data_IF_468769159016
#
_entry.id   IF_468769159016
#
_cell.length_a   1.000
_cell.length_b   1.000
_cell.length_c   1.000
_cell.angle_alpha   90.00
_cell.angle_beta   90.00
_cell.angle_gamma   90.00
#
_symmetry.space_group_name_H-M   'P 1'
#
loop_
_entity.id
_entity.type
_entity.pdbx_description
1 polymer ?
#
# COMPACT_ATOMS: atom_id res chain seq x y z
N UNK A 1 4.98 -21.20 -11.09
CA UNK A 1 5.76 -19.98 -11.14
C UNK A 1 5.43 -18.90 -9.92
N UNK A 2 4.02 -19.00 -9.48
CA UNK A 2 3.46 -18.53 -8.54
C UNK A 2 3.81 -18.35 -6.76
N UNK A 3 4.70 -19.61 -6.99
CA UNK A 3 5.32 -20.20 -5.95
C UNK A 3 7.23 -19.84 -5.62
N UNK A 4 7.04 -19.82 -6.87
CA UNK A 4 8.87 -19.22 -7.23
C UNK A 4 8.83 -17.80 -6.85
N UNK A 5 7.87 -17.28 -7.32
CA UNK A 5 7.53 -15.62 -6.81
C UNK A 5 7.21 -14.70 -5.16
N UNK A 6 6.78 -16.12 -4.83
CA UNK A 6 5.79 -15.97 -3.18
C UNK A 6 7.32 -16.44 -2.33
N UNK A 7 8.05 -17.34 -2.61
CA UNK A 7 8.92 -17.96 -1.96
C UNK A 7 10.21 -16.87 -1.05
N UNK A 8 10.58 -16.06 -2.10
CA UNK A 8 11.55 -15.18 -1.75
C UNK A 8 11.16 -13.79 -0.74
N UNK A 9 9.55 -14.22 -0.48
CA UNK A 9 9.68 -12.90 0.07
C UNK A 9 8.78 -12.91 1.53
N UNK A 10 9.47 -11.50 2.17
CA UNK A 10 9.51 -11.93 3.77
C UNK A 10 7.87 -12.41 4.21
N UNK A 11 8.32 -13.56 5.15
CA UNK A 11 6.93 -13.62 5.80
C UNK A 11 5.81 -12.25 6.53
N UNK A 12 4.70 -12.75 7.17
CA UNK A 12 4.01 -11.78 7.94
C UNK A 12 4.32 -10.99 9.04
N UNK A 13 5.68 -11.72 9.58
CA UNK A 13 6.20 -11.12 11.41
C UNK A 13 7.44 -10.12 10.35
N UNK A 14 8.03 -10.83 9.84
CA UNK A 14 9.53 -10.71 9.05
C UNK A 14 8.68 -8.60 8.25
N UNK A 15 7.65 -9.06 7.67
CA UNK A 15 7.42 -7.79 6.88
C UNK A 15 6.73 -6.67 7.64
N UNK A 16 6.44 -6.90 9.52
CA UNK A 16 5.95 -6.06 9.95
C UNK A 16 7.57 -4.93 10.84
N UNK A 17 8.73 -6.12 10.97
CA UNK A 17 10.17 -4.84 11.47
C UNK A 17 10.27 -3.79 10.58
N UNK A 18 10.33 -2.62 10.53
CA UNK A 18 10.72 -1.86 10.12
C UNK A 18 12.11 -1.99 9.00
N UNK A 19 12.77 -2.50 10.08
CA UNK A 19 14.68 -2.44 9.78
C UNK A 19 14.38 -3.79 9.09
N UNK A 20 13.52 -4.55 8.34
CA UNK A 20 13.36 -5.58 7.12
C UNK A 20 13.27 -4.67 5.71
N UNK A 21 12.57 -3.66 6.12
CA UNK A 21 11.85 -3.20 4.99
C UNK A 21 12.59 -1.76 4.40
N UNK A 22 13.55 -0.95 5.50
CA UNK A 22 14.43 -0.18 5.31
C UNK A 22 15.69 -0.28 4.31
N UNK A 23 15.55 -0.55 3.15
CA UNK A 23 16.62 -0.77 2.13
C UNK A 23 17.15 0.82 1.53
N UNK A 24 17.70 1.37 1.26
CA UNK A 24 17.88 2.41 0.45
C UNK A 24 18.48 1.96 -0.51
N UNK A 25 18.20 2.14 -1.63
CA UNK A 25 19.31 1.85 -3.07
C UNK A 25 19.22 2.47 -4.21
N UNK A 26 20.49 2.95 -4.57
CA UNK A 26 20.43 4.01 -5.88
C UNK A 26 19.59 3.03 -7.16
N UNK A 27 19.32 3.71 -8.37
CA UNK A 27 19.19 2.97 -9.17
C UNK A 27 20.43 2.23 -9.99
N UNK A 28 21.54 2.76 -9.99
CA UNK A 28 22.57 1.62 -10.17
C UNK A 28 22.92 0.58 -9.52
N UNK A 29 22.56 0.11 -8.27
CA UNK A 29 22.59 -0.97 -7.40
C UNK A 29 21.59 -1.98 -7.90
N UNK A 30 19.74 -1.21 -8.64
CA UNK A 30 19.08 -1.99 -8.35
C UNK A 30 18.95 -2.64 -9.89
N UNK A 31 19.53 -1.82 -10.69
CA UNK A 31 19.97 -2.04 -12.47
C UNK A 31 21.79 -3.32 -12.12
N UNK A 32 22.41 -3.36 -11.29
CA UNK A 32 23.85 -4.58 -10.86
C UNK A 32 22.74 -6.02 -9.95
N UNK A 33 21.28 -5.39 -9.25
CA UNK A 33 20.58 -6.41 -8.52
C UNK A 33 19.76 -7.36 -9.60
N UNK A 34 18.96 -6.23 -10.59
CA UNK A 34 18.31 -7.25 -11.22
C UNK A 34 18.60 -6.47 -13.04
N UNK A 35 19.69 -7.00 -13.84
CA UNK A 35 20.09 -6.15 -14.74
C UNK A 35 19.20 -6.55 -16.11
N UNK A 36 18.15 -7.58 -16.15
CA UNK A 36 17.21 -7.29 -17.23
C UNK A 36 16.27 -6.72 -16.66
N UNK A 37 15.97 -5.94 -16.19
CA UNK A 37 15.28 -4.66 -15.74
C UNK A 37 16.32 -3.25 -16.53
N UNK A 38 14.76 -2.69 -17.38
CA UNK A 38 15.31 -0.82 -17.48
C UNK A 38 14.80 -0.41 -16.34
N UNK A 39 15.70 -0.78 -15.26
CA UNK A 39 15.13 0.47 -14.48
C UNK A 39 14.72 1.88 -14.88
N UNK A 40 15.72 2.96 -15.73
CA UNK A 40 15.32 4.31 -16.38
C UNK A 40 14.17 4.25 -16.51
N UNK A 41 14.04 3.19 -17.96
CA UNK A 41 12.53 3.16 -18.16
C UNK A 41 11.39 2.80 -17.80
N UNK A 42 11.37 1.65 -16.78
CA UNK A 42 10.65 1.68 -15.60
C UNK A 42 10.11 2.75 -14.77
N UNK A 43 10.91 3.38 -14.14
CA UNK A 43 10.70 4.37 -13.38
C UNK A 43 10.45 5.85 -14.16
N UNK A 44 10.88 5.95 -15.29
CA UNK A 44 9.98 6.98 -16.04
C UNK A 44 8.72 6.71 -16.51
N UNK A 45 8.28 5.16 -16.66
CA UNK A 45 7.14 4.78 -17.20
C UNK A 45 5.77 4.75 -16.06
N UNK A 46 5.99 5.25 -14.80
CA UNK A 46 5.52 5.68 -13.66
C UNK A 46 5.40 6.84 -13.06
N UNK A 47 6.11 8.16 -13.74
CA UNK A 47 6.42 9.15 -13.58
C UNK A 47 7.37 9.73 -12.43
N UNK A 48 8.51 8.55 -12.27
CA UNK A 48 9.36 8.51 -10.59
C UNK A 48 11.03 8.90 -11.70
N UNK A 49 11.29 9.72 -12.58
CA UNK A 49 12.44 9.94 -13.62
C UNK A 49 13.40 10.96 -12.84
N UNK A 50 12.75 11.43 -11.48
CA UNK A 50 13.80 12.36 -11.17
C UNK A 50 14.03 11.54 -9.98
N UNK A 51 13.92 10.38 -9.35
CA UNK A 51 14.40 10.05 -8.32
C UNK A 51 15.69 8.97 -8.49
N UNK A 52 16.96 9.59 -7.59
CA UNK A 52 17.94 8.50 -7.47
C UNK A 52 18.09 7.51 -6.67
N UNK A 53 17.40 7.54 -5.64
CA UNK A 53 17.17 6.57 -4.31
C UNK A 53 15.95 5.72 -4.37
N UNK A 54 15.60 4.53 -4.09
CA UNK A 54 14.21 3.84 -3.84
C UNK A 54 14.56 2.78 -2.22
N UNK A 55 13.82 3.27 -1.79
CA UNK A 55 13.01 1.97 -0.60
C UNK A 55 12.93 0.64 -0.84
N UNK A 56 13.84 -0.14 -1.12
CA UNK A 56 13.36 -1.48 -1.52
C UNK A 56 13.36 -2.30 -0.11
N UNK A 57 11.37 -2.11 0.26
CA UNK A 57 10.66 -3.34 1.21
C UNK A 57 11.06 -4.90 1.11
N UNK A 58 11.43 -5.25 -0.07
CA UNK A 58 11.52 -6.56 0.32
C UNK A 58 12.81 -7.57 -0.68
N UNK A 59 14.08 -7.03 0.08
CA UNK A 59 15.23 -7.12 -0.79
C UNK A 59 15.55 -8.36 -1.72
N UNK A 60 15.43 -9.57 -0.43
CA UNK A 60 15.65 -10.77 -1.15
C UNK A 60 14.63 -11.30 -2.18
N UNK A 61 13.54 -10.64 -2.32
CA UNK A 61 12.70 -10.66 -3.39
C UNK A 61 12.87 -10.15 -4.75
N UNK A 62 13.71 -8.74 -5.00
CA UNK A 62 14.65 -8.05 -5.49
C UNK A 62 15.80 -9.11 -6.05
N UNK A 63 16.37 -9.15 -5.35
CA UNK A 63 17.54 -9.94 -5.65
C UNK A 63 17.28 -11.57 -6.10
N UNK A 64 16.00 -12.01 -5.67
CA UNK A 64 15.65 -13.49 -6.53
C UNK A 64 15.52 -13.27 -7.79
N UNK A 65 14.75 -11.58 -8.04
CA UNK A 65 14.08 -11.47 -9.40
C UNK A 65 14.84 -11.94 -10.63
N UNK A 66 16.09 -11.78 -10.56
CA UNK A 66 16.99 -11.61 -11.85
C UNK A 66 16.30 -13.25 -12.29
N UNK A 67 16.91 -14.09 -11.27
CA UNK A 67 17.18 -15.63 -11.70
C UNK A 67 15.46 -15.83 -11.77
N UNK A 68 14.58 -15.47 -11.55
CA UNK A 68 12.87 -15.53 -11.76
C UNK A 68 12.87 -15.46 -13.20
N UNK A 69 13.56 -14.19 -13.42
CA UNK A 69 12.94 -13.10 -14.58
C UNK A 69 14.25 -14.23 -15.96
N UNK A 70 15.08 -14.89 -15.60
CA UNK A 70 16.01 -15.83 -16.72
C UNK A 70 15.57 -17.18 -16.20
N UNK A 71 15.48 -17.63 -15.51
CA UNK A 71 15.10 -19.32 -15.41
C UNK A 71 13.42 -19.60 -16.60
N UNK A 72 12.54 -18.34 -16.58
CA UNK A 72 10.93 -18.54 -17.11
C UNK A 72 11.12 -18.09 -17.99
N UNK A 73 10.00 -19.09 -18.91
CA UNK A 73 9.83 -18.79 -20.21
C UNK A 73 8.66 -17.39 -20.60
N UNK A 74 8.69 -16.83 -21.53
CA UNK A 74 7.84 -15.72 -21.67
C UNK A 74 6.64 -16.62 -21.36
N UNK A 75 6.08 -17.48 -21.91
CA UNK A 75 4.92 -17.81 -21.95
C UNK A 75 4.55 -18.20 -20.44
N UNK A 76 5.58 -18.45 -19.71
CA UNK A 76 4.84 -18.32 -18.33
C UNK A 76 4.55 -16.75 -17.61
N UNK A 77 5.26 -16.26 -17.66
CA UNK A 77 4.75 -14.85 -17.33
C UNK A 77 3.71 -13.86 -18.68
N UNK A 78 3.58 -14.43 -19.81
CA UNK A 78 2.20 -13.79 -19.90
C UNK A 78 0.72 -15.03 -19.01
N UNK A 79 0.74 -16.02 -19.17
CA UNK A 79 -0.18 -16.94 -18.12
C UNK A 79 -0.01 -15.67 -16.88
N UNK A 80 1.21 -15.44 -16.54
CA UNK A 80 0.77 -14.82 -15.24
C UNK A 80 -0.08 -13.94 -15.03
N UNK A 81 0.43 -12.53 -16.00
CA UNK A 81 0.04 -11.81 -16.13
C UNK A 81 -1.40 -11.22 -16.29
N UNK A 82 -1.71 -12.40 -17.52
CA UNK A 82 -3.17 -12.43 -17.99
C UNK A 82 -4.02 -13.00 -16.64
N UNK A 83 -3.53 -14.01 -15.79
CA UNK A 83 -4.14 -14.11 -14.67
C UNK A 83 -4.21 -13.57 -13.69
N UNK A 84 -3.32 -12.81 -13.40
CA UNK A 84 -3.04 -11.55 -12.28
C UNK A 84 -4.12 -10.36 -12.47
N UNK A 85 -3.75 -9.60 -13.76
CA UNK A 85 -4.86 -8.67 -14.36
C UNK A 85 -6.32 -9.05 -14.24
N UNK A 86 -6.60 -10.44 -14.80
CA UNK A 86 -8.02 -10.99 -14.95
C UNK A 86 -8.63 -10.64 -13.24
N UNK A 87 -7.55 -11.40 -12.61
CA UNK A 87 -8.15 -11.51 -10.63
C UNK A 87 -8.02 -10.33 -10.41
N UNK A 88 -7.01 -9.28 -10.09
CA UNK A 88 -7.22 -8.02 -10.03
C UNK A 88 -8.24 -6.74 -10.12
N UNK A 89 -8.87 -7.31 -11.35
CA UNK A 89 -9.91 -6.79 -12.45
C UNK A 89 -11.50 -7.46 -12.16
N UNK A 90 -11.41 -8.67 -11.92
CA UNK A 90 -12.49 -9.88 -11.30
C UNK A 90 -14.11 -8.79 -10.83
N UNK A 91 -13.74 -8.60 -10.14
CA UNK A 91 -15.26 -7.54 -9.10
C UNK A 91 -15.55 -5.84 -10.19
N UNK A 92 -15.16 -6.24 -11.45
CA UNK A 92 -15.60 -5.05 -12.61
C UNK A 92 -15.55 -6.00 -13.91
N UNK A 93 -15.88 -6.91 -13.95
CA UNK A 93 -16.39 -8.23 -15.18
C UNK A 93 -17.62 -8.54 -14.85
N UNK A 94 -17.79 -9.43 -15.74
CA UNK A 94 -18.79 -10.18 -15.67
C UNK A 94 -19.81 -10.88 -14.16
N UNK A 95 -20.82 -10.84 -14.30
CA UNK A 95 -21.19 -11.26 -12.76
C UNK A 95 -20.62 -12.74 -12.52
N UNK A 96 -20.02 -13.84 -13.41
CA UNK A 96 -19.91 -14.79 -13.13
C UNK A 96 -18.82 -14.76 -12.84
N UNK A 97 -17.63 -13.93 -13.84
CA UNK A 97 -16.19 -13.88 -13.18
C UNK A 97 -16.33 -13.43 -11.81
N UNK A 98 -17.19 -12.37 -11.48
CA UNK A 98 -17.10 -11.49 -10.09
C UNK A 98 -17.44 -12.71 -8.80
N UNK A 99 -18.44 -13.04 -9.14
CA UNK A 99 -19.09 -14.63 -7.85
C UNK A 99 -17.90 -15.76 -7.81
N UNK A 100 -17.05 -15.96 -9.11
CA UNK A 100 -16.26 -16.94 -8.95
C UNK A 100 -15.11 -16.83 -8.07
N UNK A 101 -14.76 -14.99 -8.19
CA UNK A 101 -13.27 -14.37 -7.31
C UNK A 101 -14.28 -14.50 -5.98
N UNK A 102 -15.35 -13.93 -5.81
CA UNK A 102 -15.96 -13.89 -4.46
C UNK A 102 -15.75 -15.14 -3.75
N UNK A 103 -16.69 -16.04 -4.50
CA UNK A 103 -16.77 -17.68 -4.14
C UNK A 103 -15.17 -18.06 -3.10
N UNK A 104 -14.14 -17.84 -4.23
CA UNK A 104 -12.84 -18.60 -3.74
C UNK A 104 -12.25 -17.17 -2.52
N UNK A 105 -12.04 -16.21 -2.71
CA UNK A 105 -11.13 -14.86 -1.79
C UNK A 105 -11.91 -14.67 -0.74
N UNK A 106 -13.01 -14.54 -0.68
CA UNK A 106 -14.19 -14.33 0.31
C UNK A 106 -14.76 -15.47 1.05
N UNK A 107 -15.11 -16.34 0.37
CA UNK A 107 -16.31 -17.29 1.19
C UNK A 107 -15.26 -18.46 1.70
N UNK A 108 -14.58 -19.31 0.19
CA UNK A 108 -13.61 -19.67 1.09
C UNK A 108 -12.46 -19.58 2.02
N UNK A 109 -11.48 -18.49 1.39
CA UNK A 109 -10.15 -18.11 2.63
C UNK A 109 -10.71 -17.58 3.69
N UNK A 110 -11.89 -16.58 3.56
CA UNK A 110 -12.29 -15.51 4.69
C UNK A 110 -13.63 -16.28 5.45
N UNK A 111 -14.17 -16.72 5.08
CA UNK A 111 -15.05 -17.81 5.98
C UNK A 111 -16.76 -16.62 5.77
N UNK A 112 -16.60 -15.88 4.87
CA UNK A 112 -17.30 -14.90 4.53
C UNK A 112 -19.05 -15.45 4.25
N UNK A 113 -19.97 -15.65 4.53
CA UNK A 113 -21.39 -15.91 4.59
C UNK A 113 -21.95 -15.81 3.34
N UNK A 114 -22.16 -14.60 3.15
CA UNK A 114 -22.95 -13.69 1.90
C UNK A 114 -22.32 -12.77 1.35
N UNK A 115 -22.29 -12.46 0.23
CA UNK A 115 -22.14 -10.98 -0.46
C UNK A 115 -22.97 -10.23 -0.06
N UNK A 116 -22.35 -8.67 0.05
CA UNK A 116 -23.20 -7.47 -0.25
C UNK A 116 -24.18 -7.56 -1.35
N UNK A 117 -25.15 -6.54 -1.59
CA UNK A 117 -25.79 -6.46 -2.16
C UNK A 117 -25.29 -5.72 -3.46
N UNK A 118 -25.68 -5.51 -4.58
CA UNK A 118 -24.98 -4.74 -5.87
C UNK A 118 -25.05 -3.46 -5.51
N UNK A 119 -26.04 -2.70 -4.52
CA UNK A 119 -25.98 -1.36 -4.48
C UNK A 119 -24.85 -1.21 -3.27
N UNK A 120 -24.75 -1.99 -2.01
CA UNK A 120 -23.39 -2.04 -1.38
C UNK A 120 -22.20 -1.65 -1.84
N UNK A 121 -21.83 -2.47 -2.75
CA UNK A 121 -20.88 -2.75 -4.01
C UNK A 121 -20.36 -1.51 -4.53
N UNK A 122 -21.68 -1.04 -5.43
CA UNK A 122 -21.60 -0.19 -6.35
C UNK A 122 -21.25 1.31 -5.62
N UNK A 123 -22.19 1.40 -4.33
CA UNK A 123 -21.62 2.42 -3.28
C UNK A 123 -19.67 2.46 -3.04
N UNK A 124 -19.78 1.69 -2.86
CA UNK A 124 -18.42 1.47 -2.15
C UNK A 124 -17.39 1.72 -3.42
N UNK A 125 -17.41 1.56 -4.22
CA UNK A 125 -16.65 1.46 -5.57
C UNK A 125 -16.76 3.02 -6.23
N UNK A 126 -17.77 3.59 -5.77
CA UNK A 126 -18.30 4.96 -6.17
C UNK A 126 -17.07 5.65 -5.10
N UNK A 127 -17.31 5.10 -3.94
CA UNK A 127 -17.08 6.05 -2.83
C UNK A 127 -14.93 5.45 -2.88
N UNK A 128 -14.60 4.14 -3.35
CA UNK A 128 -13.10 4.42 -3.95
C UNK A 128 -12.50 5.18 -5.06
N UNK A 129 -13.15 5.06 -6.05
CA UNK A 129 -12.79 6.13 -7.23
C UNK A 129 -13.13 7.38 -7.18
N UNK A 130 -14.03 8.02 -6.69
CA UNK A 130 -14.48 9.07 -6.51
C UNK A 130 -14.72 10.17 -4.99
N UNK A 131 -14.15 9.39 -4.32
CA UNK A 131 -14.30 9.69 -2.22
C UNK A 131 -14.54 10.91 -1.98
N UNK A 132 -12.82 11.90 -2.59
CA UNK A 132 -13.12 13.22 -2.34
C UNK A 132 -14.34 14.03 -3.17
N UNK A 133 -14.67 13.58 -4.25
CA UNK A 133 -15.72 14.46 -5.39
C UNK A 133 -16.77 13.96 -4.30
N UNK A 134 -17.36 13.08 -4.22
CA UNK A 134 -18.51 12.45 -2.87
C UNK A 134 -18.54 13.30 -1.65
N UNK A 135 -17.31 13.16 -1.06
CA UNK A 135 -16.90 13.89 0.14
C UNK A 135 -17.44 15.43 0.28
N UNK A 136 -17.48 16.36 -0.84
CA UNK A 136 -17.89 17.38 -1.16
C UNK A 136 -19.12 17.46 -0.59
N UNK A 137 -19.96 16.56 -1.51
CA UNK A 137 -21.48 16.65 -1.39
C UNK A 137 -21.46 16.25 -0.51
N UNK A 138 -21.09 15.07 0.65
CA UNK A 138 -21.32 14.79 1.99
C UNK A 138 -21.53 16.30 2.84
N UNK A 139 -20.53 16.83 2.72
CA UNK A 139 -19.76 18.03 3.89
C UNK A 139 -20.88 19.00 3.55
N UNK A 140 -21.49 19.88 2.20
CA UNK A 140 -22.07 20.21 2.16
C UNK A 140 -24.05 20.05 2.81
N UNK A 141 -24.04 18.88 2.82
CA UNK A 141 -25.38 18.39 3.49
C UNK A 141 -25.28 18.33 4.43
N UNK A 142 -24.30 17.94 5.33
CA UNK A 142 -24.22 17.26 6.58
C UNK A 142 -23.16 17.39 7.50
N UNK A 143 -22.17 18.32 6.90
CA UNK A 143 -20.91 18.33 8.02
C UNK A 143 -21.14 19.95 8.07
N UNK A 144 -21.35 20.59 9.11
CA UNK A 144 -21.64 22.14 9.26
C UNK A 144 -20.13 22.77 9.37
N UNK A 145 -20.25 24.11 9.31
CA UNK A 145 -18.83 24.34 9.63
C UNK A 145 -18.45 24.28 11.38
N UNK A 146 -19.34 24.45 12.15
CA UNK A 146 -19.22 24.12 13.37
C UNK A 146 -18.88 22.67 14.21
N UNK A 147 -19.16 22.01 13.28
CA UNK A 147 -18.45 20.53 13.49
C UNK A 147 -17.28 19.99 12.76
N UNK A 148 -16.72 21.12 12.16
CA UNK A 148 -15.38 21.16 11.45
C UNK A 148 -14.56 21.97 12.61
N UNK A 149 -15.23 23.19 12.93
CA UNK A 149 -14.45 23.86 14.55
C UNK A 149 -14.37 23.17 15.52
N UNK A 150 -15.03 21.84 16.05
CA UNK A 150 -15.27 21.45 17.16
C UNK A 150 -13.92 20.14 16.51
N UNK A 151 -14.18 19.41 15.59
CA UNK A 151 -12.75 18.31 15.06
C UNK A 151 -11.29 19.32 15.41
N UNK A 152 -11.20 20.16 14.59
CA UNK A 152 -9.85 20.74 14.41
C UNK A 152 -9.49 20.94 15.87
N UNK A 153 -10.58 21.39 16.92
CA UNK A 153 -9.91 21.71 18.02
C UNK A 153 -9.78 20.71 19.06
N UNK A 154 -10.56 19.41 18.87
CA UNK A 154 -10.42 18.32 19.31
C UNK A 154 -8.93 17.78 18.71
N UNK A 155 -8.64 17.43 17.77
CA UNK A 155 -7.28 17.10 17.00
C UNK A 155 -6.20 18.02 17.76
N UNK A 156 -6.20 19.60 17.76
CA UNK A 156 -5.08 20.52 18.59
C UNK A 156 -5.06 19.74 19.69
N UNK A 157 -6.30 19.50 20.70
CA UNK A 157 -6.03 19.60 22.07
C UNK A 157 -5.31 17.81 21.66
N UNK A 158 -5.48 17.02 21.27
CA UNK A 158 -5.04 15.78 21.02
C UNK A 158 -3.09 15.70 20.61
N UNK A 159 -2.90 16.39 20.04
CA UNK A 159 -2.04 16.97 19.36
C UNK A 159 -0.98 17.31 20.50
N UNK A 160 -1.22 18.28 21.40
CA UNK A 160 -1.06 19.29 22.16
C UNK A 160 -0.86 18.31 23.69
N UNK A 161 -1.95 17.27 23.90
CA UNK A 161 -1.30 16.37 24.87
C UNK A 161 -0.55 15.58 24.70
N UNK A 162 -0.64 14.95 23.53
CA UNK A 162 0.79 14.62 23.14
C UNK A 162 2.06 14.65 22.83
N UNK A 163 2.03 15.74 22.58
CA UNK A 163 3.93 16.61 22.71
C UNK A 163 3.96 16.99 23.97
N UNK A 164 3.42 16.97 25.20
CA UNK A 164 3.16 17.33 26.89
C UNK A 164 4.07 15.46 27.37
N UNK A 165 2.87 14.52 26.51
CA UNK A 165 3.49 13.43 26.87
C UNK A 165 4.80 12.37 26.51
N UNK A 166 5.08 13.31 25.23
CA UNK A 166 6.62 12.87 24.85
C UNK A 166 7.68 13.66 25.37
N UNK A 167 7.49 14.41 26.23
CA UNK A 167 8.79 15.40 26.88
C UNK A 167 8.67 14.71 28.56
N UNK A 168 7.68 13.64 28.83
CA UNK A 168 7.81 13.34 30.11
C UNK A 168 8.21 11.64 29.87
N UNK A 169 7.90 11.30 29.04
CA UNK A 169 8.48 9.45 28.62
C UNK A 169 9.90 9.49 29.14
N UNK A 170 10.29 8.36 30.43
CA UNK A 170 11.06 8.35 31.42
C UNK A 170 11.97 7.37 30.17
N UNK A 171 11.15 6.48 29.40
CA UNK A 171 11.97 5.28 28.61
C UNK A 171 12.88 6.13 26.94
N UNK A 172 12.23 7.31 27.00
CA UNK A 172 12.65 7.83 25.61
C UNK A 172 13.88 8.48 25.95
N UNK A 173 15.19 8.64 24.78
CA UNK A 173 15.80 9.27 25.06
C UNK A 173 15.46 11.04 24.91
N UNK A 174 16.81 12.10 25.31
CA UNK A 174 16.57 13.17 24.96
C UNK A 174 16.34 13.79 23.43
N UNK A 175 17.46 12.84 22.75
CA UNK A 175 17.61 12.88 21.44
C UNK A 175 16.62 12.55 20.58
N UNK A 176 15.65 11.26 20.91
CA UNK A 176 14.25 10.58 20.66
C UNK A 176 13.54 11.73 20.49
N UNK A 177 13.10 12.23 21.94
CA UNK A 177 11.98 13.20 22.15
C UNK A 177 11.86 14.31 21.49
N UNK A 178 13.34 15.21 21.12
CA UNK A 178 13.38 16.24 20.06
C UNK A 178 13.04 15.98 18.89
N UNK A 179 13.72 14.73 18.13
CA UNK A 179 12.93 13.80 16.94
C UNK A 179 11.47 13.62 16.92
N UNK A 180 10.77 13.58 18.20
CA UNK A 180 9.24 13.22 18.02
C UNK A 180 8.77 14.18 18.29
N UNK A 181 9.53 15.48 18.57
CA UNK A 181 8.60 16.70 18.36
C UNK A 181 8.65 17.51 17.53
N UNK A 182 9.22 17.33 16.62
CA UNK A 182 9.68 17.88 15.45
C UNK A 182 8.66 17.07 14.10
N UNK A 183 8.90 15.87 14.68
CA UNK A 183 7.46 14.65 13.70
C UNK A 183 6.00 15.38 14.20
N UNK A 184 6.34 15.46 15.45
CA UNK A 184 4.79 16.00 15.61
C UNK A 184 4.51 17.77 15.24
N UNK A 185 5.33 18.29 15.09
CA UNK A 185 5.15 19.51 14.65
C UNK A 185 4.83 19.97 13.20
N UNK A 186 5.52 18.81 12.67
CA UNK A 186 4.98 18.38 11.08
C UNK A 186 3.74 18.17 10.56
N UNK A 187 3.24 17.67 11.63
CA UNK A 187 1.53 17.34 11.67
C UNK A 187 0.76 18.50 11.34
N UNK A 188 0.10 18.48 10.24
CA UNK A 188 -0.49 19.72 10.04
C UNK A 188 -2.45 18.86 9.74
#
# INVERSE_FOLDING_TARGET
>A
FETKLAEPRLDKVERRDARNRYNPRSISDLSKMVPSIDWEKYLKGIGLEKVDTLIVGQLKYTESLENILQENNVSAWKAYLRWSTLNSAASYLSTEIEKANWDFYSKELRGAKEQRSLEERALARVNRSLGEALGQLYVSEKFPPEAKEKAQKMIANVLKAFGNRIRVLPWMSEETKLKAIEKLEATT
#
